data_IF_770547568265
#
_entry.id   IF_770547568265
#
_cell.length_a   1.000
_cell.length_b   1.000
_cell.length_c   1.000
_cell.angle_alpha   90.00
_cell.angle_beta   90.00
_cell.angle_gamma   90.00
#
_symmetry.space_group_name_H-M   'P 1'
#
loop_
_entity.id
_entity.type
_entity.pdbx_description
1 polymer ?
#
# COMPACT_ATOMS: atom_id res chain seq x y z
N UNK A 1 -23.56 -10.21 -3.68
CA UNK A 1 -22.10 -10.58 -3.83
C UNK A 1 -21.24 -9.92 -4.40
N UNK A 2 -21.00 -9.31 -6.00
CA UNK A 2 -20.68 -8.48 -6.56
C UNK A 2 -19.84 -7.31 -6.08
N UNK A 3 -21.33 -6.36 -5.52
CA UNK A 3 -21.30 -5.16 -4.43
C UNK A 3 -19.93 -5.45 -3.28
N UNK A 4 -20.19 -6.16 -1.94
CA UNK A 4 -19.10 -6.15 -1.54
C UNK A 4 -17.48 -6.95 -1.48
N UNK A 5 -17.24 -7.41 -2.66
CA UNK A 5 -16.36 -7.79 -3.34
C UNK A 5 -15.48 -6.34 -4.12
N UNK A 6 -16.72 -5.80 -5.06
CA UNK A 6 -15.94 -4.37 -5.43
C UNK A 6 -15.67 -3.18 -4.33
N UNK A 7 -16.24 -3.52 -3.29
CA UNK A 7 -16.00 -2.19 -2.14
C UNK A 7 -14.51 -2.79 -1.36
N UNK A 8 -14.59 -4.07 -1.17
CA UNK A 8 -13.22 -4.95 -1.05
C UNK A 8 -11.93 -4.47 -1.73
N UNK A 9 -12.01 -4.56 -3.06
CA UNK A 9 -11.24 -4.06 -4.19
C UNK A 9 -10.68 -2.61 -4.42
N UNK A 10 -11.55 -1.96 -4.64
CA UNK A 10 -11.64 -0.61 -3.98
C UNK A 10 -10.94 -0.01 -2.90
N UNK A 11 -11.20 -0.72 -1.56
CA UNK A 11 -10.99 -0.32 -0.38
C UNK A 11 -9.04 -0.63 -0.65
N UNK A 12 -8.69 -1.68 -1.25
CA UNK A 12 -7.50 -2.32 -1.28
C UNK A 12 -6.91 -1.35 -2.37
N UNK A 13 -7.30 -0.91 -3.81
CA UNK A 13 -6.56 -0.40 -4.61
C UNK A 13 -6.33 1.26 -3.75
N UNK A 14 -7.40 1.66 -3.05
CA UNK A 14 -6.98 3.60 -2.34
C UNK A 14 -5.97 3.27 -1.16
N UNK A 15 -5.68 1.78 -0.90
CA UNK A 15 -4.83 1.40 0.35
C UNK A 15 -3.40 1.37 -0.24
N UNK A 16 -3.36 0.99 -1.04
CA UNK A 16 -2.22 0.69 -2.34
C UNK A 16 -1.51 2.05 -2.69
N UNK A 17 -2.31 2.46 -3.41
CA UNK A 17 -2.07 4.24 -3.79
C UNK A 17 -1.60 4.54 -2.17
N UNK A 18 -2.47 4.59 -1.37
CA UNK A 18 -1.66 5.26 -0.28
C UNK A 18 -0.02 4.96 0.16
N UNK A 19 -0.20 3.54 -0.10
CA UNK A 19 1.28 3.35 0.19
C UNK A 19 2.31 3.35 -0.49
N UNK A 20 1.75 3.66 -2.03
CA UNK A 20 2.74 4.22 -3.06
C UNK A 20 2.91 5.44 -3.24
N UNK A 21 2.33 6.21 -2.69
CA UNK A 21 2.82 7.48 -2.41
C UNK A 21 3.36 8.10 -1.17
N UNK A 22 3.45 7.15 -0.44
CA UNK A 22 4.54 7.55 1.19
C UNK A 22 5.60 6.82 0.53
N UNK A 23 5.87 5.92 -0.34
CA UNK A 23 6.82 5.28 -0.76
C UNK A 23 7.53 6.44 -1.91
N UNK A 24 7.02 7.30 -2.62
CA UNK A 24 7.02 8.36 -3.24
C UNK A 24 7.93 9.57 -2.26
N UNK A 25 7.21 9.85 -1.59
CA UNK A 25 7.96 10.39 -0.57
C UNK A 25 9.09 10.45 0.54
N UNK A 26 9.54 9.02 -0.18
CA UNK A 26 10.48 8.08 0.76
C UNK A 26 10.41 8.25 2.55
N UNK A 27 8.88 8.71 3.03
CA UNK A 27 8.47 8.65 4.73
C UNK A 27 8.40 6.85 5.07
N UNK A 28 9.37 6.25 5.23
CA UNK A 28 8.99 4.81 5.94
C UNK A 28 8.17 4.56 7.16
N UNK A 29 7.87 6.12 8.34
CA UNK A 29 6.86 6.15 9.08
C UNK A 29 5.32 6.17 8.90
N UNK A 30 5.30 6.95 7.86
CA UNK A 30 3.41 7.02 6.52
C UNK A 30 3.43 5.48 6.23
N UNK A 31 4.58 4.77 6.08
CA UNK A 31 4.24 3.89 5.30
C UNK A 31 4.28 2.67 6.63
N UNK A 32 4.70 2.81 7.46
CA UNK A 32 4.28 2.00 9.01
C UNK A 32 2.97 2.18 9.37
N UNK A 33 2.56 3.32 9.17
CA UNK A 33 1.29 3.88 9.57
C UNK A 33 -0.02 3.29 9.05
N UNK A 34 0.43 3.77 7.71
CA UNK A 34 -0.90 2.78 6.34
C UNK A 34 -0.72 1.52 6.84
N UNK A 35 0.54 1.05 6.89
CA UNK A 35 0.60 -0.59 6.80
C UNK A 35 -0.11 -1.13 7.76
N UNK A 36 0.00 -0.62 9.20
CA UNK A 36 -0.27 -1.45 10.24
C UNK A 36 -2.24 -0.87 10.50
N UNK A 37 -2.63 0.09 9.85
CA UNK A 37 -4.00 0.76 9.43
C UNK A 37 -4.73 -0.27 8.61
N UNK A 38 -4.56 -0.28 8.06
CA UNK A 38 -4.46 -1.26 6.66
C UNK A 38 -5.02 -2.75 6.99
N UNK A 39 -3.90 -3.58 7.74
CA UNK A 39 -3.82 -4.59 8.50
C UNK A 39 -5.07 -4.57 9.40
N UNK A 40 -5.17 -3.32 10.59
CA UNK A 40 -6.13 -3.62 11.65
C UNK A 40 -7.77 -3.39 11.01
N UNK A 41 -7.99 -2.72 9.83
CA UNK A 41 -9.17 -2.67 9.03
C UNK A 41 -9.31 -4.16 8.56
N UNK A 42 -8.18 -4.58 7.59
CA UNK A 42 -8.72 -5.99 7.17
C UNK A 42 -8.84 -6.85 8.22
N UNK A 43 -8.34 -7.35 9.51
CA UNK A 43 -8.33 -7.91 10.34
C UNK A 43 -10.15 -7.80 11.55
N UNK A 44 -10.02 -6.60 11.51
CA UNK A 44 -11.38 -5.96 11.84
C UNK A 44 -12.51 -6.48 11.10
N UNK A 45 -12.36 -6.88 9.41
CA UNK A 45 -13.38 -6.68 8.64
C UNK A 45 -13.38 -8.57 8.77
N UNK A 46 -12.56 -8.96 8.84
CA UNK A 46 -12.51 -10.44 8.99
C UNK A 46 -13.14 -11.22 10.28
N UNK A 47 -12.95 -10.77 11.73
CA UNK A 47 -13.54 -10.77 12.70
C UNK A 47 -14.94 -10.68 12.69
N UNK A 48 -15.49 -8.95 12.03
CA UNK A 48 -16.77 -8.31 11.96
C UNK A 48 -17.93 -9.64 11.15
N UNK A 49 -16.96 -9.30 10.01
CA UNK A 49 -18.33 -10.28 8.88
C UNK A 49 -17.91 -12.23 8.86
N UNK A 50 -16.84 -12.63 8.70
CA UNK A 50 -16.64 -14.13 8.86
C UNK A 50 -17.03 -14.79 10.41
N UNK A 51 -16.95 -14.06 11.11
CA UNK A 51 -16.56 -14.60 12.92
C UNK A 51 -15.19 -15.70 12.82
N UNK A 52 -14.60 -15.58 12.01
CA UNK A 52 -13.46 -16.85 11.92
C UNK A 52 -12.46 -16.10 13.27
N UNK A 53 -12.43 -17.27 13.78
CA UNK A 53 -11.22 -16.75 15.12
C UNK A 53 -9.75 -17.12 14.54
N UNK A 54 -8.94 -15.20 14.89
CA UNK A 54 -8.23 -15.00 14.35
C UNK A 54 -6.85 -15.94 14.07
N UNK A 55 -6.68 -17.39 14.55
CA UNK A 55 -5.64 -17.96 14.35
C UNK A 55 -6.24 -18.96 13.46
N UNK A 56 -7.36 -19.17 12.03
CA UNK A 56 -7.26 -20.10 11.17
C UNK A 56 -6.18 -19.49 9.84
N UNK A 57 -6.18 -20.37 9.52
CA UNK A 57 -4.69 -20.16 8.36
C UNK A 57 -5.21 -19.36 7.19
N UNK A 58 -6.40 -19.69 6.75
CA UNK A 58 -7.06 -18.45 6.19
C UNK A 58 -6.86 -16.71 6.37
N UNK A 59 -6.52 -16.24 8.00
CA UNK A 59 -6.68 -15.18 8.49
C UNK A 59 -5.17 -15.11 7.92
N UNK A 60 -4.07 -16.00 8.52
CA UNK A 60 -3.18 -15.46 8.42
C UNK A 60 -2.48 -15.41 7.34
N UNK A 61 -2.64 -16.14 6.20
CA UNK A 61 -2.62 -15.98 4.83
C UNK A 61 -3.19 -14.80 4.36
N UNK A 62 -4.12 -14.22 4.48
CA UNK A 62 -4.54 -12.71 3.71
C UNK A 62 -3.81 -11.52 4.50
N UNK A 63 -3.62 -11.96 5.91
CA UNK A 63 -2.25 -10.78 6.70
C UNK A 63 -1.18 -11.23 5.88
N UNK A 64 -0.57 -12.12 5.31
CA UNK A 64 0.50 -11.92 5.07
C UNK A 64 0.63 -11.39 3.34
N UNK A 65 -0.45 -12.04 2.76
CA UNK A 65 -0.55 -11.10 1.32
C UNK A 65 -0.89 -10.22 1.49
N UNK A 66 -1.49 -9.47 2.12
CA UNK A 66 -1.68 -8.00 2.33
C UNK A 66 -0.39 -7.23 2.79
N UNK A 67 0.76 -8.08 3.72
CA UNK A 67 1.71 -7.49 3.65
C UNK A 67 2.86 -7.43 2.72
N UNK A 68 2.54 -8.61 1.87
CA UNK A 68 3.32 -8.68 0.54
C UNK A 68 2.66 -7.46 -0.58
N UNK A 69 1.44 -7.08 -0.41
CA UNK A 69 0.87 -6.31 -1.53
C UNK A 69 1.36 -4.60 -1.00
N UNK A 70 1.29 -4.68 0.07
CA UNK A 70 2.00 -3.45 0.80
C UNK A 70 3.45 -3.01 0.43
N UNK A 71 4.26 -4.15 0.81
CA UNK A 71 5.74 -3.96 0.53
C UNK A 71 5.96 -3.69 -1.46
N UNK A 72 5.05 -4.73 -2.18
CA UNK A 72 5.06 -4.12 -3.58
C UNK A 72 4.57 -2.84 -3.98
N UNK A 73 3.93 -2.16 -3.42
CA UNK A 73 2.89 -0.73 -3.51
C UNK A 73 4.19 0.36 -3.26
N UNK A 74 4.80 -0.19 -1.71
CA UNK A 74 5.54 0.94 -1.01
C UNK A 74 6.69 0.45 -2.17
N UNK A 75 7.61 -0.19 -3.04
CA UNK A 75 9.10 -0.82 -3.45
C UNK A 75 9.08 0.13 -4.92
N UNK A 76 7.48 0.15 -5.26
CA UNK A 76 6.88 0.53 -6.75
C UNK A 76 7.01 2.48 -6.61
N UNK A 77 6.04 2.81 -5.57
CA UNK A 77 6.03 4.08 -5.20
C UNK A 77 7.78 4.57 -4.84
N UNK A 78 8.65 4.33 -4.05
CA UNK A 78 10.24 4.18 -4.18
C UNK A 78 10.36 4.26 -5.58
N UNK A 79 10.50 3.81 -6.24
CA UNK A 79 11.47 3.73 -7.31
C UNK A 79 10.75 4.70 -8.51
N UNK A 80 9.16 4.79 -8.44
CA UNK A 80 9.00 6.35 -9.46
C UNK A 80 9.45 7.56 -8.40
N UNK A 81 9.26 7.77 -7.44
CA UNK A 81 10.07 8.83 -6.49
C UNK A 81 11.67 8.85 -7.20
N UNK A 82 11.75 7.64 -7.41
CA UNK A 82 13.90 7.78 -7.82
C UNK A 82 14.01 8.31 -9.22
N UNK A 83 12.68 7.71 -10.03
CA UNK A 83 13.06 7.77 -11.15
C UNK A 83 12.66 9.31 -11.37
N UNK A 84 11.58 10.23 -10.88
CA UNK A 84 11.31 11.60 -11.52
C UNK A 84 12.36 12.06 -10.57
N UNK A 85 13.11 12.23 -9.50
CA UNK A 85 13.76 12.70 -8.76
C UNK A 85 15.30 13.10 -9.96
N UNK A 86 15.79 11.65 -10.19
CA UNK A 86 16.89 11.51 -11.56
C UNK A 86 16.12 12.64 -13.02
N UNK A 87 15.30 12.39 -13.08
CA UNK A 87 14.63 12.62 -14.24
C UNK A 87 14.88 14.62 -14.00
N UNK A 88 14.73 15.05 -12.79
CA UNK A 88 14.13 16.34 -12.43
C UNK A 88 16.14 16.85 -12.49
N UNK A 89 16.88 15.74 -11.77
CA UNK A 89 18.34 16.12 -11.35
C UNK A 89 19.09 15.93 -13.38
N UNK A 90 18.27 15.57 -14.22
CA UNK A 90 18.95 15.33 -15.65
C UNK A 90 18.38 16.49 -16.14
N UNK A 91 17.00 17.42 -15.85
CA UNK A 91 16.92 18.37 -16.61
C UNK A 91 18.23 19.46 -16.53
N UNK A 92 18.95 19.42 -17.44
CA UNK A 92 19.57 20.50 -18.14
C UNK A 92 18.98 22.25 -18.15
N UNK A 93 19.32 22.88 -16.75
CA UNK A 93 19.43 24.63 -16.83
C UNK A 93 19.67 24.84 -18.35
N UNK A 94 19.21 25.28 -19.09
CA UNK A 94 19.21 26.01 -20.08
C UNK A 94 20.19 27.20 -19.53
N UNK A 95 20.99 27.10 -18.93
CA UNK A 95 22.50 28.39 -18.35
C UNK A 95 23.07 28.79 -19.91
N UNK A 96 22.23 29.53 -20.27
CA UNK A 96 22.25 30.87 -20.99
C UNK A 96 23.66 31.48 -20.91
N UNK A 97 24.51 30.83 -21.78
CA UNK A 97 25.98 31.45 -21.63
C UNK A 97 25.91 32.40 -22.49
#
# INVERSE_FOLDING_TARGET
MTTTIAALIAALAVWMLACGYQGYRARLAGFLGVLILGMALNMLWMALHLNATPLEGNALMAQAALMLYGLCAFGFGWLAGRVVRQFRASRVDDQTV
#
